data_IF_118285007110
#
_entry.id   IF_118285007110
#
_cell.length_a   1.000
_cell.length_b   1.000
_cell.length_c   1.000
_cell.angle_alpha   90.00
_cell.angle_beta   90.00
_cell.angle_gamma   90.00
#
_symmetry.space_group_name_H-M   'P 1'
#
loop_
_entity.id
_entity.type
_entity.pdbx_description
1 polymer ?
#
# COMPACT_ATOMS: atom_id res chain seq x y z
N UNK A 1 2.67 11.34 -0.97
CA UNK A 1 3.63 10.40 -1.92
C UNK A 1 4.28 11.41 -3.17
N UNK A 2 3.92 12.34 -3.58
CA UNK A 2 5.09 12.88 -4.60
C UNK A 2 6.18 13.20 -4.52
N UNK A 3 6.51 14.04 -2.95
CA UNK A 3 7.84 13.89 -3.13
C UNK A 3 8.79 12.86 -2.74
N UNK A 4 8.51 11.98 -2.20
CA UNK A 4 8.96 10.77 -2.12
C UNK A 4 9.31 9.65 -3.50
N UNK A 5 8.21 10.17 -4.59
CA UNK A 5 8.33 9.87 -5.98
C UNK A 5 9.30 10.61 -6.28
N UNK A 6 9.56 11.59 -6.25
CA UNK A 6 10.90 12.69 -6.79
C UNK A 6 12.36 12.48 -6.12
N UNK A 7 12.04 12.11 -5.36
CA UNK A 7 13.29 11.48 -4.01
C UNK A 7 13.76 10.03 -4.33
N UNK A 8 12.97 9.40 -4.64
CA UNK A 8 13.63 8.12 -5.38
C UNK A 8 14.11 8.28 -6.26
N UNK A 9 13.52 8.65 -7.64
CA UNK A 9 14.01 8.96 -9.01
C UNK A 9 15.19 9.67 -8.98
N UNK A 10 15.05 11.03 -8.45
CA UNK A 10 16.34 11.88 -8.66
C UNK A 10 17.25 11.39 -7.65
N UNK A 11 17.19 10.83 -6.40
CA UNK A 11 17.42 10.56 -5.20
C UNK A 11 18.81 9.74 -5.42
N UNK A 12 18.04 8.54 -5.80
CA UNK A 12 18.59 7.35 -5.41
C UNK A 12 19.80 6.39 -6.09
N UNK A 13 19.35 6.78 -7.76
CA UNK A 13 20.74 7.25 -8.33
C UNK A 13 21.84 7.92 -8.20
N UNK A 14 21.53 9.24 -8.03
CA UNK A 14 22.98 9.78 -7.17
C UNK A 14 23.54 9.29 -5.67
N UNK A 15 22.83 8.76 -5.13
CA UNK A 15 23.33 8.14 -4.13
C UNK A 15 24.31 6.56 -4.53
N UNK A 16 23.82 5.87 -5.59
CA UNK A 16 24.21 5.14 -6.61
C UNK A 16 25.76 5.02 -7.05
N UNK A 17 25.38 6.47 -7.50
CA UNK A 17 26.63 6.83 -8.28
C UNK A 17 27.84 7.28 -7.81
N UNK A 18 27.36 7.52 -6.52
CA UNK A 18 28.51 8.27 -5.13
C UNK A 18 29.15 6.84 -4.44
N UNK A 19 28.35 5.68 -4.45
CA UNK A 19 28.85 4.44 -3.57
C UNK A 19 29.68 3.84 -5.04
N UNK A 20 28.89 3.45 -6.61
CA UNK A 20 30.26 3.49 -7.16
C UNK A 20 31.65 3.93 -7.70
N UNK A 21 31.71 5.16 -7.37
CA UNK A 21 33.22 5.81 -7.29
C UNK A 21 33.83 5.51 -6.15
N UNK A 22 33.12 5.85 -5.09
CA UNK A 22 33.79 5.43 -3.79
C UNK A 22 33.95 3.84 -3.31
N UNK A 23 33.28 3.14 -3.80
CA UNK A 23 33.21 1.55 -3.28
C UNK A 23 33.41 0.53 -4.56
N UNK A 24 34.17 1.26 -6.01
CA UNK A 24 34.13 0.28 -6.84
C UNK A 24 32.68 -1.10 -7.44
N UNK A 25 31.56 -0.36 -7.04
CA UNK A 25 30.57 -0.92 -6.95
C UNK A 25 30.07 -1.01 -8.39
N UNK A 26 29.81 -2.19 -9.46
CA UNK A 26 30.19 -2.57 -10.87
C UNK A 26 28.30 -2.58 -10.95
N UNK A 27 27.52 -2.09 -10.17
CA UNK A 27 26.11 -2.13 -10.60
C UNK A 27 25.54 -0.58 -11.42
N UNK A 28 24.95 -1.73 -13.12
CA UNK A 28 24.63 -0.48 -13.77
C UNK A 28 23.18 -0.15 -13.49
N UNK A 29 23.71 1.67 -13.30
CA UNK A 29 22.85 2.65 -12.19
C UNK A 29 21.87 3.25 -13.75
N UNK A 30 22.85 3.39 -15.11
CA UNK A 30 22.15 4.25 -15.85
C UNK A 30 21.02 3.50 -16.62
N UNK A 31 20.49 2.21 -16.72
CA UNK A 31 19.64 1.75 -17.20
C UNK A 31 18.65 0.98 -16.31
N UNK A 32 18.26 1.65 -15.02
CA UNK A 32 16.99 1.61 -14.22
C UNK A 32 15.99 1.28 -14.55
N UNK A 33 15.15 0.93 -15.12
CA UNK A 33 13.68 1.50 -15.38
C UNK A 33 12.80 2.76 -14.02
N UNK A 34 12.30 3.22 -14.66
CA UNK A 34 11.63 3.99 -14.01
C UNK A 34 10.37 3.81 -12.95
N UNK A 35 10.37 2.59 -13.37
CA UNK A 35 8.88 2.04 -12.16
C UNK A 35 9.65 1.07 -11.25
N UNK A 36 10.48 0.82 -11.26
CA UNK A 36 11.86 0.76 -9.97
C UNK A 36 11.40 1.32 -9.17
N UNK A 37 11.77 2.83 -9.17
CA UNK A 37 11.64 3.79 -8.28
C UNK A 37 10.04 3.88 -7.85
N UNK A 38 9.04 4.06 -8.68
CA UNK A 38 7.93 4.05 -8.25
C UNK A 38 7.78 3.21 -7.27
N UNK A 39 7.71 1.76 -7.66
CA UNK A 39 7.81 0.38 -6.32
C UNK A 39 8.48 1.04 -5.13
N UNK A 40 9.65 1.27 -5.20
CA UNK A 40 10.79 1.89 -3.78
C UNK A 40 9.95 3.04 -3.31
N UNK A 41 9.05 3.98 -4.03
CA UNK A 41 8.56 4.90 -3.00
C UNK A 41 7.30 4.29 -2.63
N UNK A 42 6.31 3.86 -3.42
CA UNK A 42 4.88 3.68 -2.89
C UNK A 42 4.98 2.38 -1.92
N UNK A 43 6.31 1.26 -1.97
CA UNK A 43 6.59 0.58 -1.07
C UNK A 43 7.01 1.35 0.29
N UNK A 44 7.68 2.35 0.42
CA UNK A 44 8.28 2.78 1.40
C UNK A 44 7.03 3.61 2.65
N UNK A 45 6.59 4.14 1.56
CA UNK A 45 5.27 4.85 2.04
C UNK A 45 4.30 4.12 2.37
N UNK A 46 3.48 3.23 1.81
CA UNK A 46 2.18 2.48 1.91
C UNK A 46 3.12 1.74 3.33
N UNK A 47 3.92 1.11 3.08
CA UNK A 47 4.86 0.25 4.46
C UNK A 47 4.98 1.18 5.80
N UNK A 48 4.98 2.40 5.56
CA UNK A 48 5.10 3.01 7.26
C UNK A 48 3.82 3.05 7.48
N UNK A 49 2.87 3.58 7.03
CA UNK A 49 1.32 3.93 6.52
C UNK A 49 0.80 1.91 7.46
N UNK A 50 1.39 1.05 6.82
CA UNK A 50 0.51 -0.23 7.01
C UNK A 50 1.25 -1.01 8.59
N UNK A 51 2.16 -0.42 9.05
CA UNK A 51 3.26 -0.96 9.80
C UNK A 51 2.58 -0.05 10.66
N UNK A 52 1.91 1.15 10.85
CA UNK A 52 1.36 1.33 11.88
C UNK A 52 -0.20 1.08 11.99
N UNK A 53 -0.92 0.72 10.80
CA UNK A 53 -1.69 0.10 11.36
C UNK A 53 -1.68 -1.23 12.15
N UNK A 54 -1.19 -2.41 11.37
CA UNK A 54 -0.49 -3.12 12.53
C UNK A 54 -0.70 -3.15 13.84
N UNK A 55 0.78 -1.73 14.01
CA UNK A 55 0.61 -1.88 15.46
C UNK A 55 -0.15 -1.11 16.11
N UNK A 56 -1.06 -0.26 15.19
CA UNK A 56 -2.18 -0.42 16.12
C UNK A 56 -3.52 -1.53 16.54
N UNK A 57 -3.39 -2.26 15.55
CA UNK A 57 -4.51 -3.44 15.53
C UNK A 57 -4.19 -4.37 16.65
N UNK A 58 -2.49 -4.24 17.10
CA UNK A 58 -2.17 -5.30 17.88
C UNK A 58 -2.51 -4.88 19.48
N UNK A 59 -2.42 -3.54 19.51
CA UNK A 59 -2.24 -2.50 20.42
C UNK A 59 -4.00 -2.50 20.83
N UNK A 60 -5.23 -3.00 20.23
CA UNK A 60 -6.62 -3.07 20.07
C UNK A 60 -6.85 -3.96 20.62
N UNK A 61 -6.43 -5.06 20.89
CA UNK A 61 -6.69 -6.34 21.22
C UNK A 61 -6.43 -6.37 23.01
N UNK A 62 -7.19 -7.45 23.26
CA UNK A 62 -7.31 -6.76 24.98
C UNK A 62 -6.43 -7.46 25.86
N UNK A 63 -5.24 -7.05 26.37
CA UNK A 63 -4.56 -7.61 27.39
C UNK A 63 -4.97 -9.12 27.94
N UNK A 64 -6.06 -8.90 28.15
CA UNK A 64 -6.01 -10.14 28.93
C UNK A 64 -6.14 -11.68 27.94
N UNK A 65 -6.16 -11.50 26.86
CA UNK A 65 -6.12 -12.20 25.59
C UNK A 65 -4.80 -12.86 26.13
N UNK A 66 -4.16 -12.58 26.15
CA UNK A 66 -2.36 -12.48 26.07
C UNK A 66 -1.85 -12.93 27.58
N UNK A 67 -2.64 -12.77 28.32
CA UNK A 67 -2.68 -13.14 29.98
C UNK A 67 -3.35 -14.21 30.43
N UNK A 68 -4.62 -14.57 29.60
CA UNK A 68 -5.00 -16.16 29.86
C UNK A 68 -4.54 -16.67 29.10
N UNK A 69 -3.80 -16.58 27.59
CA UNK A 69 -2.69 -17.31 26.86
C UNK A 69 -1.44 -18.06 27.76
N UNK A 70 -1.07 -17.04 28.52
CA UNK A 70 0.26 -17.57 29.80
C UNK A 70 -0.41 -18.23 30.90
N UNK A 71 -1.87 -18.28 31.25
CA UNK A 71 -2.16 -19.17 32.57
C UNK A 71 -2.64 -20.62 32.01
N UNK A 72 -2.78 -20.85 30.77
CA UNK A 72 -2.81 -21.72 29.81
C UNK A 72 -1.09 -22.18 29.26
N UNK A 73 -0.31 -22.14 29.84
CA UNK A 73 1.13 -22.16 29.48
C UNK A 73 1.79 -22.20 28.51
N UNK A 74 1.37 -21.50 27.48
CA UNK A 74 1.68 -20.54 26.28
C UNK A 74 2.72 -19.69 26.53
N UNK A 75 3.70 -20.07 25.59
CA UNK A 75 4.97 -18.81 25.61
C UNK A 75 4.09 -17.58 24.82
N UNK A 76 5.05 -16.62 24.63
CA UNK A 76 4.69 -15.09 24.87
C UNK A 76 4.54 -15.18 22.82
N UNK A 77 5.30 -15.89 22.12
CA UNK A 77 5.07 -16.36 20.87
C UNK A 77 3.96 -16.61 20.34
N UNK A 78 3.64 -17.94 20.81
CA UNK A 78 2.52 -19.06 20.99
C UNK A 78 1.51 -17.86 20.90
N UNK A 79 0.75 -17.08 21.99
CA UNK A 79 0.14 -16.61 22.39
C UNK A 79 0.22 -15.02 21.56
N UNK A 80 0.87 -14.65 21.05
CA UNK A 80 1.38 -13.80 19.70
C UNK A 80 0.89 -14.27 18.56
N UNK A 81 1.07 -15.76 18.41
CA UNK A 81 0.94 -15.35 16.59
C UNK A 81 -0.66 -16.52 16.65
N UNK A 82 -1.31 -17.22 17.34
CA UNK A 82 -2.24 -18.04 18.00
C UNK A 82 -3.13 -17.25 17.93
N UNK A 83 -2.99 -16.20 18.92
CA UNK A 83 -4.56 -15.40 19.37
C UNK A 83 -4.36 -14.27 19.49
N UNK A 84 -3.56 -13.51 19.51
CA UNK A 84 -3.55 -11.76 19.30
C UNK A 84 -3.19 -11.61 17.96
N UNK A 85 -2.44 -12.21 16.76
CA UNK A 85 -2.18 -11.85 15.50
C UNK A 85 -3.16 -12.01 14.40
N UNK A 86 -3.83 -13.22 14.83
CA UNK A 86 -5.33 -13.29 14.08
C UNK A 86 -6.33 -12.68 14.48
N UNK A 87 -6.47 -12.00 15.54
CA UNK A 87 -7.52 -10.91 15.80
C UNK A 87 -7.41 -9.58 15.73
N UNK A 88 -5.93 -9.21 15.64
CA UNK A 88 -5.24 -7.96 15.06
C UNK A 88 -5.49 -7.79 13.80
N UNK A 89 -5.16 -8.80 12.78
CA UNK A 89 -5.66 -8.79 11.40
C UNK A 89 -6.80 -8.72 11.12
N UNK A 90 -8.02 -8.93 12.08
CA UNK A 90 -9.23 -8.71 11.55
C UNK A 90 -9.61 -7.31 11.90
N UNK A 91 -9.21 -6.82 13.31
CA UNK A 91 -8.87 -5.35 13.26
C UNK A 91 -8.48 -4.24 12.41
N UNK A 92 -7.38 -5.06 11.48
CA UNK A 92 -6.28 -4.03 10.67
C UNK A 92 -7.01 -4.24 9.01
N UNK A 93 -8.16 -5.80 8.95
CA UNK A 93 -8.44 -5.11 7.45
C UNK A 93 -9.17 -4.35 6.74
N UNK A 94 -9.99 -3.44 7.76
CA UNK A 94 -10.88 -2.40 7.08
C UNK A 94 -9.71 -1.49 6.29
N UNK A 95 -8.94 -1.27 7.73
CA UNK A 95 -7.94 0.14 7.36
C UNK A 95 -6.89 -0.44 6.10
N UNK A 96 -6.75 -1.76 5.84
CA UNK A 96 -5.69 -2.23 4.57
C UNK A 96 -6.67 -1.96 3.19
N UNK A 97 -8.07 -2.21 3.63
CA UNK A 97 -9.05 -2.18 2.21
C UNK A 97 -8.37 -0.48 2.08
N UNK A 98 -8.88 0.56 2.87
CA UNK A 98 -9.11 1.70 2.85
C UNK A 98 -7.41 2.17 1.85
N UNK A 99 -6.84 1.83 2.47
CA UNK A 99 -5.26 1.83 1.98
C UNK A 99 -4.87 1.66 0.63
N UNK A 100 -5.60 0.30 0.30
CA UNK A 100 -5.60 -0.15 -0.87
C UNK A 100 -5.92 0.41 -2.23
N UNK A 101 -7.74 1.10 -2.10
CA UNK A 101 -8.37 1.66 -2.88
C UNK A 101 -7.34 3.49 -2.78
N UNK A 102 -7.13 3.64 -1.80
CA UNK A 102 -5.64 5.06 -2.47
C UNK A 102 -4.85 5.05 -2.67
N UNK A 103 -4.21 3.87 -2.60
CA UNK A 103 -3.20 3.46 -3.31
C UNK A 103 -3.16 3.54 -5.06
N UNK A 104 -4.67 2.66 -5.09
CA UNK A 104 -4.77 2.90 -6.17
C UNK A 104 -5.33 4.03 -7.43
N UNK A 105 -5.56 5.23 -6.45
CA UNK A 105 -6.05 6.46 -7.16
C UNK A 105 -4.25 7.22 -6.92
N UNK A 106 -3.41 6.83 -6.06
CA UNK A 106 -1.87 7.07 -6.03
C UNK A 106 -1.37 6.91 -7.25
N UNK A 107 -1.93 5.64 -7.79
CA UNK A 107 -0.85 4.97 -9.19
C UNK A 107 -1.10 6.45 -10.07
N UNK A 108 -2.32 7.20 -10.24
CA UNK A 108 -2.14 8.18 -11.26
C UNK A 108 -0.90 9.46 -11.42
N UNK A 109 -0.40 9.64 -9.81
CA UNK A 109 1.04 10.27 -9.71
C UNK A 109 2.03 9.74 -10.69
N UNK A 110 2.36 8.77 -10.72
CA UNK A 110 3.17 7.69 -11.39
C UNK A 110 3.46 8.53 -12.71
N UNK A 111 2.89 9.28 -13.51
CA UNK A 111 2.82 9.59 -14.65
C UNK A 111 3.79 11.00 -14.54
N UNK A 112 4.22 11.03 -13.15
CA UNK A 112 4.86 12.56 -13.30
C UNK A 112 6.35 11.63 -13.40
N UNK A 113 6.95 10.84 -13.27
CA UNK A 113 8.24 9.86 -14.14
C UNK A 113 8.49 9.36 -14.56
N UNK A 114 7.25 10.13 -15.89
CA UNK A 114 7.02 8.75 -17.49
C UNK A 114 6.73 7.77 -17.07
N UNK A 115 6.10 7.03 -15.73
CA UNK A 115 5.62 5.80 -15.81
C UNK A 115 3.54 5.86 -16.42
N UNK A 116 3.32 5.28 -17.36
CA UNK A 116 2.30 5.47 -17.74
C UNK A 116 1.03 4.34 -17.32
N UNK A 117 0.38 5.38 -16.79
CA UNK A 117 -0.84 4.61 -16.14
C UNK A 117 -2.22 4.89 -16.57
N UNK A 118 -3.56 4.70 -16.14
CA UNK A 118 -4.35 5.32 -16.49
C UNK A 118 -4.54 7.02 -16.79
N UNK A 119 -4.17 7.03 -16.20
CA UNK A 119 -4.43 8.86 -15.82
C UNK A 119 -3.40 9.43 -16.85
N UNK A 120 -1.96 8.89 -17.18
CA UNK A 120 -1.34 8.66 -18.30
C UNK A 120 -1.89 8.85 -19.64
N UNK A 121 -2.32 7.84 -19.82
CA UNK A 121 -3.13 7.50 -21.00
C UNK A 121 -3.67 8.40 -21.18
N UNK A 122 -4.55 9.13 -20.30
CA UNK A 122 -5.86 10.01 -20.49
C UNK A 122 -4.58 11.40 -21.24
N UNK A 123 -3.82 11.73 -20.12
CA UNK A 123 -3.31 12.79 -20.41
C UNK A 123 -2.57 12.62 -22.20
N UNK A 124 -2.16 11.53 -23.01
CA UNK A 124 -1.57 11.33 -23.91
C UNK A 124 -2.30 11.37 -25.07
N UNK A 125 -3.59 11.00 -24.65
CA UNK A 125 -4.81 10.67 -25.93
C UNK A 125 -5.71 12.35 -25.78
N UNK A 126 -5.64 12.95 -24.65
CA UNK A 126 -6.09 14.21 -24.40
C UNK A 126 -5.32 15.15 -25.24
N UNK A 127 -4.08 14.94 -25.75
CA UNK A 127 -3.13 15.75 -26.20
C UNK A 127 -2.82 15.61 -27.74
N UNK A 128 -3.28 14.50 -28.04
CA UNK A 128 -3.32 13.90 -29.55
C UNK A 128 -4.83 14.71 -30.03
N UNK A 129 -5.61 14.72 -29.38
CA UNK A 129 -7.03 15.34 -29.59
C UNK A 129 -7.52 16.42 -29.41
N UNK A 130 -6.60 17.43 -28.47
CA UNK A 130 -7.02 18.53 -27.63
C UNK A 130 -7.93 18.75 -26.71
N UNK A 131 -8.89 17.38 -26.51
CA UNK A 131 -9.94 17.17 -25.85
C UNK A 131 -10.06 16.93 -24.49
N UNK A 132 -9.06 17.38 -23.63
CA UNK A 132 -8.96 16.86 -22.67
C UNK A 132 -10.27 16.71 -21.35
N UNK A 133 -11.00 17.65 -21.50
CA UNK A 133 -12.23 17.39 -20.41
C UNK A 133 -12.70 15.96 -20.91
N UNK A 134 -13.21 15.73 -22.19
CA UNK A 134 -13.95 13.98 -22.22
C UNK A 134 -12.93 13.27 -21.33
N UNK A 135 -11.87 13.24 -22.32
CA UNK A 135 -10.92 12.25 -21.90
C UNK A 135 -10.75 11.73 -20.25
N UNK A 136 -10.46 13.00 -19.57
CA UNK A 136 -10.72 12.83 -18.27
C UNK A 136 -11.65 12.99 -17.63
N UNK A 137 -12.93 12.70 -18.06
CA UNK A 137 -14.35 12.23 -17.73
C UNK A 137 -14.35 10.35 -17.58
N UNK A 138 -13.97 10.61 -19.09
CA UNK A 138 -13.51 8.59 -19.42
C UNK A 138 -13.25 8.29 -18.20
N UNK A 139 -11.72 8.95 -17.96
CA UNK A 139 -10.71 7.91 -17.17
C UNK A 139 -11.26 7.98 -15.92
N UNK A 140 -12.01 9.11 -15.68
CA UNK A 140 -12.90 9.18 -13.94
C UNK A 140 -13.91 7.97 -13.79
N UNK A 141 -14.56 7.57 -14.62
CA UNK A 141 -15.47 6.77 -14.55
C UNK A 141 -14.47 5.28 -14.64
N UNK A 142 -13.32 5.23 -15.16
CA UNK A 142 -12.58 3.89 -14.84
C UNK A 142 -12.30 3.79 -13.65
N UNK A 143 -11.45 4.91 -13.08
CA UNK A 143 -10.79 4.56 -11.54
C UNK A 143 -12.24 4.76 -10.88
N UNK A 144 -13.58 4.80 -10.75
CA UNK A 144 -14.60 4.95 -10.30
C UNK A 144 -14.79 3.49 -10.24
N UNK A 145 -15.20 2.62 -11.49
CA UNK A 145 -15.54 1.15 -11.92
C UNK A 145 -14.38 0.48 -10.59
N UNK A 146 -13.30 0.64 -11.34
CA UNK A 146 -12.13 0.08 -10.40
C UNK A 146 -12.26 0.20 -9.03
N UNK A 147 -12.47 1.36 -8.26
CA UNK A 147 -12.56 1.59 -6.99
C UNK A 147 -13.82 0.82 -6.48
N UNK A 148 -14.88 1.08 -7.00
CA UNK A 148 -16.29 0.24 -6.92
C UNK A 148 -16.13 -1.39 -7.04
N UNK A 149 -15.46 -1.81 -7.85
CA UNK A 149 -15.24 -2.97 -7.44
C UNK A 149 -14.10 -3.68 -6.54
N UNK A 150 -13.09 -3.11 -6.22
CA UNK A 150 -11.88 -3.28 -5.27
C UNK A 150 -13.03 -3.41 -3.71
N UNK A 151 -13.52 -1.95 -3.96
CA UNK A 151 -14.32 -1.54 -2.74
C UNK A 151 -15.46 -2.89 -2.04
N UNK A 152 -16.54 -3.28 -3.10
CA UNK A 152 -17.19 -4.26 -2.80
C UNK A 152 -16.30 -5.74 -2.63
N UNK A 153 -15.12 -5.57 -3.28
CA UNK A 153 -14.19 -7.06 -2.63
C UNK A 153 -13.44 -6.76 -1.16
N UNK A 154 -13.56 -6.01 -0.59
CA UNK A 154 -12.97 -5.16 0.56
C UNK A 154 -13.87 -5.47 1.55
N UNK A 155 -15.56 -5.08 1.52
CA UNK A 155 -16.39 -5.17 2.07
C UNK A 155 -16.71 -6.60 2.14
N UNK A 156 -16.47 -7.20 1.25
CA UNK A 156 -17.09 -8.89 1.16
C UNK A 156 -15.91 -9.42 2.49
N UNK A 157 -14.51 -8.62 2.32
CA UNK A 157 -13.69 -9.96 3.27
C UNK A 157 -14.07 -9.04 4.47
N UNK A 158 -14.70 -7.57 4.90
CA UNK A 158 -14.88 -7.52 6.00
C UNK A 158 -15.66 -8.53 6.65
N UNK A 159 -16.75 -8.14 5.39
CA UNK A 159 -17.76 -9.02 6.33
C UNK A 159 -17.54 -10.78 6.87
N UNK A 160 -16.66 -10.91 6.40
CA UNK A 160 -16.19 -12.28 6.50
C UNK A 160 -15.00 -12.43 7.54
N UNK A 161 -14.72 -11.12 7.83
CA UNK A 161 -13.83 -11.33 9.24
C UNK A 161 -14.28 -11.00 10.63
N UNK A 162 -15.46 -9.97 10.47
CA UNK A 162 -16.51 -9.52 11.67
C UNK A 162 -17.26 -10.89 11.76
N UNK A 163 -17.46 -12.05 11.15
CA UNK A 163 -18.35 -13.01 11.28
C UNK A 163 -17.56 -13.97 12.58
N UNK A 164 -16.38 -13.46 13.14
CA UNK A 164 -15.75 -14.18 13.88
C UNK A 164 -15.87 -13.37 15.24
N UNK A 165 -16.19 -12.25 15.42
CA UNK A 165 -16.12 -11.65 15.97
C UNK A 165 -17.34 -11.17 16.81
N UNK A 166 -18.55 -11.72 16.08
CA UNK A 166 -19.63 -11.99 16.89
C UNK A 166 -19.90 -13.10 18.14
N UNK A 167 -18.90 -14.25 17.58
CA UNK A 167 -18.58 -14.85 19.22
C UNK A 167 -17.68 -14.58 20.63
N UNK A 168 -17.28 -13.08 20.20
CA UNK A 168 -15.58 -12.91 21.90
C UNK A 168 -16.82 -11.92 22.25
N UNK A 169 -17.81 -11.25 21.63
CA UNK A 169 -18.99 -10.07 22.45
C UNK A 169 -19.64 -10.45 23.55
N UNK A 170 -20.05 -12.24 23.49
CA UNK A 170 -21.25 -12.68 24.12
C UNK A 170 -21.13 -13.27 25.55
#
# INVERSE_FOLDING_TARGET
MLVQMYLSYYGIPKILGFMQSHYQWNADVSNIPAIVFVYISFSLNTGAYLSETIRSAIQAVDKGQLEAAYSVGMSRFQGMVRIVFPQALTIALPNFGNSFISLLKDTSLAFIIAVVDIMGQAKIVGARSLRFFEVYIDSAIIYWLICLVVGKGVSVMEKRANKYEGGMAA
#
